data_IF_093450280845
#
_entry.id   IF_093450280845
#
_cell.length_a   1.000
_cell.length_b   1.000
_cell.length_c   1.000
_cell.angle_alpha   90.00
_cell.angle_beta   90.00
_cell.angle_gamma   90.00
#
_symmetry.space_group_name_H-M   'P 1'
#
loop_
_entity.id
_entity.type
_entity.pdbx_description
1 polymer ?
#
# COMPACT_ATOMS: atom_id res chain seq x y z
N UNK A 1 -22.01 -0.05 -1.09
CA UNK A 1 -21.54 -0.93 0.13
C UNK A 1 -21.22 -2.48 -0.33
N UNK A 2 -21.85 -3.05 -1.93
CA UNK A 2 -21.41 -4.18 -2.45
C UNK A 2 -19.85 -4.44 -2.62
N UNK A 3 -19.61 -3.43 -3.65
CA UNK A 3 -18.56 -3.32 -4.05
C UNK A 3 -17.27 -3.21 -3.62
N UNK A 4 -17.22 -2.70 -2.18
CA UNK A 4 -16.24 -2.56 -1.08
C UNK A 4 -15.69 -3.91 -1.29
N UNK A 5 -16.77 -4.39 -0.23
CA UNK A 5 -16.59 -5.96 0.32
C UNK A 5 -16.08 -6.93 -0.95
N UNK A 6 -16.70 -7.06 -2.07
CA UNK A 6 -16.11 -7.43 -3.02
C UNK A 6 -14.60 -7.90 -4.08
N UNK A 7 -14.46 -6.13 -3.95
CA UNK A 7 -12.91 -6.13 -4.12
C UNK A 7 -11.74 -6.35 -3.09
N UNK A 8 -12.03 -6.29 -2.03
CA UNK A 8 -11.12 -6.72 -0.58
C UNK A 8 -11.31 -8.46 -1.08
N UNK A 9 -12.34 -9.13 -0.96
CA UNK A 9 -12.76 -10.32 -0.87
C UNK A 9 -11.72 -11.07 -1.99
N UNK A 10 -11.84 -10.40 -3.11
CA UNK A 10 -11.03 -10.74 -4.28
C UNK A 10 -9.37 -10.26 -4.11
N UNK A 11 -9.07 -9.57 -3.58
CA UNK A 11 -8.01 -8.95 -3.50
C UNK A 11 -7.12 -10.32 -2.40
N UNK A 12 -8.16 -10.59 -1.12
CA UNK A 12 -7.65 -11.65 -0.22
C UNK A 12 -7.77 -13.13 -0.79
N UNK A 13 -8.09 -13.12 -2.03
CA UNK A 13 -8.18 -14.28 -2.45
C UNK A 13 -7.50 -14.39 -3.93
N UNK A 14 -6.31 -13.29 -3.49
CA UNK A 14 -5.50 -13.47 -5.28
C UNK A 14 -5.76 -12.89 -6.41
N UNK A 15 -7.49 -12.86 -6.65
CA UNK A 15 -7.60 -12.43 -8.17
C UNK A 15 -7.60 -10.80 -8.08
N UNK A 16 -6.03 -10.11 -8.45
CA UNK A 16 -5.70 -9.36 -8.09
C UNK A 16 -6.45 -8.60 -9.30
N UNK A 17 -6.51 -8.94 -10.92
CA UNK A 17 -7.25 -8.28 -12.12
C UNK A 17 -8.26 -7.71 -11.37
N UNK A 18 -9.07 -8.85 -11.16
CA UNK A 18 -10.54 -8.41 -10.82
C UNK A 18 -10.95 -7.35 -9.54
N UNK A 19 -9.91 -7.78 -8.56
CA UNK A 19 -9.67 -6.67 -7.37
C UNK A 19 -9.86 -5.12 -8.14
N UNK A 20 -8.55 -4.75 -8.63
CA UNK A 20 -8.44 -3.78 -9.02
C UNK A 20 -9.52 -2.73 -9.40
N UNK A 21 -10.01 -3.83 -10.63
CA UNK A 21 -11.56 -3.17 -11.47
C UNK A 21 -12.84 -3.21 -10.14
N UNK A 22 -13.03 -4.09 -9.54
CA UNK A 22 -13.83 -4.00 -8.05
C UNK A 22 -13.42 -2.50 -7.29
N UNK A 23 -12.33 -2.69 -7.20
CA UNK A 23 -11.68 -1.11 -6.21
C UNK A 23 -11.80 -0.29 -6.81
N UNK A 24 -11.78 0.30 -8.28
CA UNK A 24 -12.38 1.54 -9.19
C UNK A 24 -13.28 1.73 -8.99
N UNK A 25 -14.54 0.65 -9.28
CA UNK A 25 -15.73 0.98 -9.32
C UNK A 25 -16.09 1.07 -8.46
N UNK A 26 -15.72 0.49 -6.99
CA UNK A 26 -15.82 1.42 -5.65
C UNK A 26 -15.81 3.31 -5.21
N UNK A 27 -14.60 3.18 -5.64
CA UNK A 27 -14.10 4.62 -5.80
C UNK A 27 -14.55 5.60 -6.79
N UNK A 28 -15.08 5.20 -7.41
CA UNK A 28 -16.22 5.77 -8.81
C UNK A 28 -17.61 6.28 -7.86
N UNK A 29 -18.16 5.10 -7.14
CA UNK A 29 -19.36 5.06 -6.59
C UNK A 29 -19.66 5.96 -4.97
N UNK A 30 -18.42 7.05 -4.66
CA UNK A 30 -18.01 7.52 -3.61
C UNK A 30 -18.13 6.83 -2.28
N UNK A 31 -17.41 5.77 -2.46
CA UNK A 31 -17.26 4.51 -1.62
C UNK A 31 -16.01 5.15 -1.45
N UNK A 32 -15.60 5.82 -1.04
CA UNK A 32 -13.86 6.69 -0.81
C UNK A 32 -13.69 6.43 0.38
N UNK A 33 -12.78 5.05 1.23
CA UNK A 33 -11.80 4.80 2.04
C UNK A 33 -10.11 5.02 1.85
N UNK A 34 -9.81 5.66 2.85
CA UNK A 34 -8.61 5.11 2.92
C UNK A 34 -7.76 4.05 2.56
N UNK A 35 -9.04 3.17 3.38
CA UNK A 35 -7.80 1.67 3.20
C UNK A 35 -7.96 1.08 1.37
N UNK A 36 -9.23 1.32 1.18
CA UNK A 36 -9.44 1.09 -0.30
C UNK A 36 -8.49 1.31 -1.33
N UNK A 37 -8.20 2.97 -1.44
CA UNK A 37 -7.68 3.65 -2.16
C UNK A 37 -6.34 3.86 -1.95
N UNK A 38 -5.75 3.19 -0.61
CA UNK A 38 -4.44 2.82 -0.66
C UNK A 38 -4.16 1.29 -1.54
N UNK A 39 -5.07 0.39 -0.80
CA UNK A 39 -5.42 -1.01 -1.38
C UNK A 39 -4.93 -1.02 -3.08
N UNK A 40 -5.72 0.05 -3.39
CA UNK A 40 -5.53 -0.03 -4.99
C UNK A 40 -4.76 0.63 -5.54
N UNK A 41 -3.66 1.76 -5.00
CA UNK A 41 -2.55 2.56 -5.33
C UNK A 41 -1.80 1.46 -5.17
N UNK A 42 -1.65 0.66 -3.93
CA UNK A 42 -0.63 -0.38 -4.30
C UNK A 42 -0.76 -1.65 -5.06
N UNK A 43 -1.91 -2.08 -5.39
CA UNK A 43 -2.11 -3.22 -6.62
C UNK A 43 -1.79 -2.29 -8.33
N UNK A 44 -1.81 -0.77 -8.26
CA UNK A 44 -1.32 -0.41 -9.35
C UNK A 44 0.15 -0.50 -9.45
N UNK A 45 0.70 -0.27 -8.38
CA UNK A 45 2.28 0.13 -7.91
C UNK A 45 2.73 -1.24 -7.98
N UNK A 46 2.62 -2.59 -7.47
CA UNK A 46 3.34 -3.20 -7.23
C UNK A 46 3.24 -4.16 -8.71
N UNK A 47 1.99 -3.98 -9.93
CA UNK A 47 2.01 -3.89 -11.29
C UNK A 47 3.09 -3.28 -11.91
N UNK A 48 3.41 -2.46 -11.51
CA UNK A 48 4.34 -1.98 -12.73
C UNK A 48 5.76 -1.67 -11.78
N UNK A 49 6.01 -1.97 -11.02
CA UNK A 49 7.73 -1.76 -10.07
C UNK A 49 7.91 -3.10 -10.03
N UNK A 50 6.88 -4.02 -9.92
CA UNK A 50 7.52 -5.46 -9.16
C UNK A 50 7.28 -7.06 -10.08
N UNK A 51 8.09 -6.58 -11.67
CA UNK A 51 7.98 -7.29 -12.43
C UNK A 51 7.63 -8.72 -12.51
N UNK A 52 8.49 -9.44 -11.13
CA UNK A 52 8.40 -11.04 -10.91
C UNK A 52 7.12 -11.26 -10.49
N UNK A 53 6.36 -10.27 -9.29
CA UNK A 53 5.10 -10.35 -8.71
C UNK A 53 4.24 -10.03 -10.01
N UNK A 54 3.99 -9.24 -11.17
CA UNK A 54 3.38 -8.99 -12.10
C UNK A 54 3.23 -9.95 -12.86
N UNK A 55 4.36 -11.03 -13.10
CA UNK A 55 4.49 -11.65 -14.18
C UNK A 55 3.91 -13.25 -13.88
N UNK A 56 3.62 -13.62 -12.18
CA UNK A 56 3.39 -14.20 -11.20
C UNK A 56 2.07 -14.69 -11.33
N UNK A 57 1.05 -13.11 -11.38
CA UNK A 57 -0.25 -12.82 -11.26
C UNK A 57 -0.59 -12.86 -12.94
N UNK A 58 0.00 -12.61 -13.42
CA UNK A 58 -0.11 -12.24 -15.13
C UNK A 58 -0.80 -11.45 -15.43
N UNK A 59 -0.55 -10.48 -14.45
CA UNK A 59 -1.25 -9.00 -14.27
C UNK A 59 -0.97 -8.43 -16.16
N UNK A 60 -2.12 -7.92 -17.23
CA UNK A 60 -1.86 -7.26 -18.00
C UNK A 60 -0.87 -6.65 -18.56
N UNK A 61 -0.33 -6.03 -19.61
CA UNK A 61 0.85 -4.85 -19.60
C UNK A 61 0.11 -3.99 -19.49
N UNK A 62 -1.30 -3.40 -20.20
CA UNK A 62 -2.22 -2.59 -20.12
C UNK A 62 -2.03 -2.01 -18.51
N UNK A 63 -2.46 -2.54 -17.43
CA UNK A 63 -2.50 -2.61 -15.97
C UNK A 63 -0.93 -2.06 -15.54
N UNK A 64 0.37 -2.67 -16.24
CA UNK A 64 1.38 -2.61 -16.01
C UNK A 64 1.87 -0.86 -16.80
N UNK A 65 1.79 -0.62 -18.04
CA UNK A 65 2.23 0.36 -17.97
C UNK A 65 1.14 1.79 -17.30
N UNK A 66 0.11 1.58 -16.99
CA UNK A 66 -0.10 2.65 -16.76
C UNK A 66 -0.17 2.53 -14.92
N UNK A 67 0.44 1.59 -14.59
CA UNK A 67 0.13 1.84 -12.74
C UNK A 67 0.65 2.18 -12.36
N UNK A 68 2.06 3.34 -12.34
CA UNK A 68 2.80 4.50 -11.80
C UNK A 68 1.59 5.34 -12.00
N UNK A 69 1.29 5.92 -12.86
CA UNK A 69 0.50 7.11 -12.85
C UNK A 69 -0.87 7.02 -12.30
N UNK A 70 -1.53 5.76 -12.75
CA UNK A 70 -2.58 5.29 -11.90
C UNK A 70 -2.64 5.29 -10.23
N UNK A 71 -1.53 4.77 -10.11
CA UNK A 71 -1.27 5.19 -7.98
C UNK A 71 -1.09 6.41 -7.85
N UNK A 72 -0.16 7.08 -8.84
CA UNK A 72 -0.31 8.56 -8.39
C UNK A 72 -1.49 9.86 -8.15
N UNK A 73 -2.34 8.77 -8.96
CA UNK A 73 -3.71 9.73 -9.00
C UNK A 73 -4.73 9.29 -8.23
N UNK A 74 -4.46 8.06 -7.37
CA UNK A 74 -5.47 7.75 -6.38
C UNK A 74 -5.19 8.45 -5.40
N UNK A 75 -3.68 8.27 -5.11
CA UNK A 75 -3.20 8.78 -3.58
C UNK A 75 -3.28 10.55 -3.72
N UNK A 76 -3.39 11.02 -4.76
CA UNK A 76 -3.58 12.70 -4.78
C UNK A 76 -4.94 12.77 -4.71
N UNK A 77 -6.00 11.84 -4.78
CA UNK A 77 -7.35 11.77 -4.87
C UNK A 77 -7.49 11.51 -3.50
N UNK A 78 -7.11 10.90 -2.80
CA UNK A 78 -7.13 10.40 -1.45
C UNK A 78 -6.55 10.90 -0.16
N UNK A 79 -5.54 12.14 -0.79
CA UNK A 79 -5.20 12.72 0.18
C UNK A 79 -5.77 14.54 -0.13
N UNK A 80 -6.54 14.41 -1.02
CA UNK A 80 -7.69 16.07 -0.97
C UNK A 80 -8.54 15.39 0.02
N UNK A 81 -8.84 14.53 0.17
CA UNK A 81 -10.52 13.65 0.94
C UNK A 81 -9.56 13.35 2.11
N UNK A 82 -9.11 13.04 2.87
CA UNK A 82 -7.91 12.66 4.24
C UNK A 82 -6.61 13.50 3.96
N UNK A 83 -6.74 14.23 4.13
CA UNK A 83 -5.23 15.09 4.30
C UNK A 83 -4.35 14.72 5.64
N UNK A 84 -5.32 14.15 6.50
CA UNK A 84 -4.81 14.17 8.43
C UNK A 84 -3.85 12.93 8.29
N UNK A 85 -4.23 11.36 7.41
CA UNK A 85 -4.20 10.13 7.13
C UNK A 85 -2.42 10.55 6.95
N UNK A 86 -1.33 9.79 7.69
CA UNK A 86 0.00 9.96 7.78
C UNK A 86 0.13 8.73 6.94
N UNK A 87 -0.22 7.40 6.45
CA UNK A 87 -0.17 6.67 5.32
C UNK A 87 -0.54 6.65 3.87
N UNK A 88 -1.44 7.70 3.63
CA UNK A 88 -1.15 8.12 2.34
C UNK A 88 -0.49 8.72 1.82
N UNK A 89 0.11 9.63 2.62
CA UNK A 89 1.74 10.52 2.56
C UNK A 89 2.88 9.32 2.46
N UNK A 90 3.15 8.44 3.63
CA UNK A 90 4.05 7.13 3.65
C UNK A 90 3.81 6.62 2.04
N UNK A 91 2.96 6.10 2.04
CA UNK A 91 2.68 5.08 0.86
C UNK A 91 2.97 6.21 -0.98
N UNK A 92 2.93 7.42 -0.86
CA UNK A 92 3.55 8.30 -1.71
C UNK A 92 4.65 8.23 -1.94
N UNK A 93 5.59 8.54 -0.56
CA UNK A 93 6.79 8.57 -0.47
C UNK A 93 7.85 7.23 -1.00
N UNK A 94 7.00 6.00 0.00
CA UNK A 94 7.83 4.90 0.38
C UNK A 94 7.91 4.58 -1.89
N UNK A 95 6.46 4.50 -2.45
CA UNK A 95 6.39 4.36 -3.71
C UNK A 95 7.61 4.59 -4.56
N UNK A 96 7.89 6.28 -4.36
CA UNK A 96 8.77 6.85 -5.51
C UNK A 96 10.02 6.35 -4.78
N UNK A 97 10.10 6.57 -3.40
CA UNK A 97 11.66 5.97 -3.36
C UNK A 97 11.92 4.31 -3.81
N UNK A 98 10.74 3.56 -4.21
CA UNK A 98 11.35 2.25 -4.53
C UNK A 98 11.45 2.03 -6.16
N UNK A 99 10.84 3.51 -6.74
CA UNK A 99 11.36 3.53 -8.32
C UNK A 99 12.43 4.41 -8.45
N UNK A 100 12.83 5.22 -7.76
CA UNK A 100 13.54 6.30 -8.23
C UNK A 100 14.41 5.84 -7.67
N UNK A 101 14.68 5.18 -6.49
CA UNK A 101 16.10 4.92 -5.12
C UNK A 101 16.60 6.58 -4.64
N UNK A 102 15.46 7.11 -4.82
CA UNK A 102 15.88 8.74 -4.49
C UNK A 102 15.64 8.47 -2.89
N UNK A 103 16.68 8.49 -1.56
CA UNK A 103 16.95 8.27 -0.55
C UNK A 103 15.20 8.53 0.17
N UNK A 104 15.16 7.80 1.26
CA UNK A 104 13.62 7.73 2.26
C UNK A 104 14.29 7.52 3.30
N UNK A 105 14.44 8.25 4.40
CA UNK A 105 15.08 7.82 5.86
C UNK A 105 14.00 7.83 6.56
N UNK A 106 14.79 6.98 7.79
CA UNK A 106 14.15 7.20 9.68
C UNK A 106 13.24 8.90 9.62
N UNK A 107 13.96 10.17 9.19
CA UNK A 107 13.93 11.21 9.21
C UNK A 107 12.56 11.93 8.85
N UNK A 108 12.72 11.46 7.71
CA UNK A 108 11.58 11.60 6.90
C UNK A 108 10.14 11.08 7.12
N UNK A 109 10.42 9.28 7.42
CA UNK A 109 9.18 9.31 8.44
C UNK A 109 9.07 9.52 9.05
N UNK A 110 9.54 9.79 10.42
CA UNK A 110 9.09 10.38 11.39
C UNK A 110 8.04 11.60 11.54
N UNK A 111 8.93 12.32 10.35
CA UNK A 111 7.94 13.92 10.15
C UNK A 111 6.70 13.52 9.19
N UNK A 112 6.40 12.64 8.58
CA UNK A 112 5.33 12.47 7.73
C UNK A 112 4.42 11.92 9.35
N UNK A 113 5.01 11.49 10.19
CA UNK A 113 3.98 10.83 11.14
C UNK A 113 3.77 11.90 12.24
N UNK A 114 4.73 12.58 12.05
CA UNK A 114 4.59 14.18 13.24
C UNK A 114 3.59 15.06 12.34
N UNK A 115 3.42 14.98 11.29
CA UNK A 115 2.63 16.43 10.31
C UNK A 115 1.24 16.16 10.03
N UNK A 116 0.86 14.84 10.39
CA UNK A 116 -0.32 13.99 10.38
C UNK A 116 -1.41 13.77 11.68
N UNK A 117 -2.68 13.52 11.65
CA UNK A 117 -3.32 13.48 13.23
C UNK A 117 -3.68 11.91 13.26
N UNK A 118 -3.88 11.45 11.68
CA UNK A 118 -4.03 10.29 11.90
C UNK A 118 -2.96 9.55 11.63
N UNK A 119 -2.78 8.73 12.17
CA UNK A 119 -1.09 8.23 12.90
C UNK A 119 -1.92 6.40 12.53
N UNK A 120 -1.64 5.80 11.46
CA UNK A 120 -1.46 4.37 11.60
C UNK A 120 -0.50 3.52 11.75
N UNK A 121 -0.29 2.88 12.17
CA UNK A 121 0.99 2.21 12.53
C UNK A 121 2.08 1.59 11.07
N UNK A 122 0.94 1.99 10.28
CA UNK A 122 1.85 1.28 9.05
C UNK A 122 3.02 1.59 8.83
N UNK A 123 3.39 2.37 8.32
CA UNK A 123 4.87 3.23 8.73
C UNK A 123 5.92 2.80 9.49
N UNK A 124 5.67 1.80 10.16
CA UNK A 124 6.47 1.49 11.97
C UNK A 124 7.15 0.19 10.92
N UNK A 125 6.87 -0.44 9.99
CA UNK A 125 7.60 -1.58 9.29
C UNK A 125 8.72 -0.83 8.45
N UNK A 126 8.39 -0.07 8.37
CA UNK A 126 9.76 0.81 7.28
C UNK A 126 10.85 1.40 8.11
N UNK A 127 9.96 2.09 9.49
CA UNK A 127 11.03 2.32 10.93
C UNK A 127 11.93 1.36 11.27
N UNK A 128 11.19 0.27 11.05
CA UNK A 128 12.17 -1.13 11.73
C UNK A 128 13.15 -1.33 11.00
N UNK A 129 12.84 -1.26 9.41
CA UNK A 129 14.35 -1.37 8.94
C UNK A 129 15.78 -0.77 9.73
N UNK A 130 15.92 0.48 9.91
CA UNK A 130 16.35 1.41 10.44
C UNK A 130 16.77 1.00 11.71
N UNK A 131 15.84 0.82 12.81
CA UNK A 131 16.76 0.35 14.44
C UNK A 131 15.65 -0.66 14.78
N UNK A 132 15.44 -1.73 14.67
CA UNK A 132 14.90 -2.88 14.82
C UNK A 132 14.51 -2.82 16.47
N UNK A 133 15.40 -2.73 17.12
CA UNK A 133 15.18 -3.01 18.87
C UNK A 133 14.05 -1.37 19.20
N UNK A 134 14.62 -0.17 18.41
CA UNK A 134 13.85 0.42 18.81
C UNK A 134 12.36 0.51 18.45
N UNK A 135 11.92 -0.40 17.40
CA UNK A 135 10.17 -0.03 16.76
C UNK A 135 9.87 -1.58 16.87
N UNK A 136 10.53 -2.22 17.22
CA UNK A 136 9.73 -3.49 17.85
C UNK A 136 8.48 -3.42 17.89
N UNK A 137 8.17 -2.86 18.66
CA UNK A 137 7.11 -3.27 19.42
C UNK A 137 5.77 -2.47 18.69
N UNK A 138 5.99 -1.41 17.75
CA UNK A 138 5.11 -1.03 16.83
C UNK A 138 4.90 -1.96 15.70
N UNK A 139 6.24 -2.09 15.00
CA UNK A 139 6.40 -3.75 14.27
C UNK A 139 5.39 -4.83 14.36
N UNK A 140 5.74 -5.10 15.71
CA UNK A 140 4.69 -6.71 15.99
C UNK A 140 3.86 -6.27 15.97
N UNK A 141 2.98 -5.35 16.09
CA UNK A 141 1.59 -4.61 16.10
C UNK A 141 0.68 -4.14 14.94
N UNK A 142 1.75 -4.00 13.76
CA UNK A 142 1.71 -3.86 12.29
C UNK A 142 1.49 -5.58 11.67
N UNK A 143 2.50 -6.32 12.28
CA UNK A 143 2.36 -7.55 11.60
C UNK A 143 1.01 -8.74 12.22
N UNK A 144 0.68 -8.33 13.08
CA UNK A 144 -0.76 -8.52 13.86
C UNK A 144 -1.64 -8.53 12.47
N UNK A 145 -1.67 -6.93 12.57
CA UNK A 145 -2.78 -6.90 11.34
C UNK A 145 -2.21 -6.92 10.53
N UNK A 146 -2.16 -6.85 9.77
CA UNK A 146 -0.85 -7.95 8.11
C UNK A 146 -1.66 -9.48 7.96
N UNK A 147 -1.54 -9.97 9.06
CA UNK A 147 -1.69 -11.44 9.05
C UNK A 147 -3.29 -11.47 9.67
N UNK A 148 -4.09 -10.26 10.11
CA UNK A 148 -5.88 -10.77 10.38
C UNK A 148 -6.00 -10.21 8.81
N UNK A 149 -5.36 -9.14 8.10
CA UNK A 149 -5.96 -8.95 6.99
C UNK A 149 -5.17 -9.63 5.79
N UNK A 150 -4.36 -10.78 4.94
CA UNK A 150 -3.77 -10.14 4.42
C UNK A 150 -3.75 -9.94 2.85
N UNK A 151 -3.83 -8.46 2.44
CA UNK A 151 -3.84 -8.07 1.38
C UNK A 151 -2.89 -8.21 0.87
N UNK A 152 -2.74 -8.16 -0.60
CA UNK A 152 -1.64 -7.77 -1.54
C UNK A 152 -0.40 -6.77 -0.88
N UNK A 153 -0.86 -5.80 -0.52
CA UNK A 153 -0.58 -4.31 0.67
C UNK A 153 0.43 -5.25 2.01
N UNK A 154 -0.84 -6.13 2.44
CA UNK A 154 -0.27 -6.63 4.00
C UNK A 154 0.93 -7.89 3.81
N UNK A 155 0.80 -8.70 2.84
CA UNK A 155 1.19 -9.71 2.73
C UNK A 155 2.44 -8.98 2.04
N UNK A 156 2.96 -8.22 1.43
CA UNK A 156 4.17 -7.14 1.03
C UNK A 156 4.71 -6.68 2.30
N UNK A 157 4.14 -6.45 2.61
CA UNK A 157 4.72 -5.60 4.27
C UNK A 157 5.21 -6.92 5.22
N UNK A 158 4.21 -7.74 5.23
CA UNK A 158 4.63 -9.09 6.10
C UNK A 158 6.03 -9.63 5.26
N UNK A 159 6.54 -9.83 4.20
CA UNK A 159 7.57 -10.74 3.47
C UNK A 159 8.42 -9.69 3.95
N UNK A 160 8.49 -7.85 3.87
CA UNK A 160 9.87 -6.75 4.09
C UNK A 160 9.86 -7.70 5.73
N UNK A 161 9.07 -7.36 7.16
CA UNK A 161 9.39 -7.58 7.76
C UNK A 161 9.94 -8.99 8.56
N UNK A 162 9.70 -10.29 7.72
CA UNK A 162 9.98 -11.44 7.70
C UNK A 162 11.29 -11.75 6.85
N UNK A 163 12.40 -11.14 6.37
CA UNK A 163 12.75 -10.98 5.46
C UNK A 163 12.90 -12.19 4.69
N UNK A 164 11.53 -11.99 3.42
CA UNK A 164 11.67 -12.86 3.11
C UNK A 164 11.33 -11.75 1.24
N UNK A 165 11.16 -12.81 0.29
CA UNK A 165 11.38 -12.01 -0.97
C UNK A 165 10.13 -11.39 -1.15
N UNK A 166 9.89 -10.41 -1.24
CA UNK A 166 8.23 -9.57 -1.65
C UNK A 166 8.02 -9.93 -2.85
N UNK A 167 7.22 -10.75 -2.18
CA UNK A 167 6.09 -11.66 -3.13
C UNK A 167 6.64 -12.36 -4.50
#
# INVERSE_FOLDING_TARGET
MYHSNLALNLDLSKKYIEAIAEYELSLQKEAFNVNLSINLAFLHWVSAAEFPWADAYKIPNEIRLKGIDRCGEILADAKLKFPECAELYFWERYFWHRITFDPFTEEDTLNILSAHTCCEEIPYFFLYLFDEMKYEKERNSVLKKCLELPTAKNLYIIAIIEDRPPL
#
